data_IF_923365812467
#
_entry.id   IF_923365812467
#
_cell.length_a   1.000
_cell.length_b   1.000
_cell.length_c   1.000
_cell.angle_alpha   90.00
_cell.angle_beta   90.00
_cell.angle_gamma   90.00
#
_symmetry.space_group_name_H-M   'P 1'
#
loop_
_entity.id
_entity.type
_entity.pdbx_description
1 polymer ?
#
# COMPACT_ATOMS: atom_id res chain seq x y z
N UNK A 1 -1.78 -37.66 -12.17
CA UNK A 1 -1.32 -36.53 -12.53
C UNK A 1 -1.50 -35.25 -11.73
N UNK A 2 -0.35 -34.98 -10.86
CA UNK A 2 -0.45 -34.20 -9.76
C UNK A 2 -1.24 -32.79 -10.33
N UNK A 3 -1.94 -32.18 -9.81
CA UNK A 3 -2.56 -31.02 -10.51
C UNK A 3 -1.64 -29.89 -9.87
N UNK A 4 -0.60 -29.24 -10.72
CA UNK A 4 0.75 -27.97 -10.34
C UNK A 4 -0.05 -26.65 -9.62
N UNK A 5 0.11 -26.69 -8.83
CA UNK A 5 -0.85 -25.81 -8.29
C UNK A 5 -0.70 -24.11 -8.74
N UNK A 6 -1.75 -23.39 -8.76
CA UNK A 6 -1.25 -22.30 -9.91
C UNK A 6 -0.82 -21.12 -9.58
N UNK A 7 -0.66 -21.11 -8.59
CA UNK A 7 0.83 -19.67 -8.35
C UNK A 7 1.84 -20.44 -8.65
N UNK A 8 1.83 -21.65 -8.37
CA UNK A 8 3.70 -22.80 -9.09
C UNK A 8 3.12 -22.51 -10.83
N UNK A 9 2.34 -22.92 -11.17
CA UNK A 9 2.42 -22.56 -12.87
C UNK A 9 2.58 -21.41 -13.22
N UNK A 10 2.77 -20.40 -12.83
CA UNK A 10 2.57 -18.78 -12.80
C UNK A 10 3.85 -18.29 -12.79
N UNK A 11 4.55 -19.09 -11.34
CA UNK A 11 5.74 -18.71 -10.99
C UNK A 11 6.63 -19.48 -11.81
N UNK A 12 6.90 -20.76 -12.60
CA UNK A 12 7.71 -21.04 -13.30
C UNK A 12 7.55 -20.44 -15.19
N UNK A 13 5.99 -20.56 -15.02
CA UNK A 13 5.50 -19.93 -16.71
C UNK A 13 6.01 -18.59 -17.23
N UNK A 14 5.72 -17.04 -16.28
CA UNK A 14 5.66 -16.04 -16.33
C UNK A 14 4.42 -15.45 -17.00
N UNK A 15 3.23 -16.40 -16.76
CA UNK A 15 2.19 -16.02 -17.28
C UNK A 15 1.60 -14.81 -16.63
N UNK A 16 0.98 -13.94 -17.46
CA UNK A 16 0.68 -12.41 -17.05
C UNK A 16 -1.10 -12.77 -17.25
N UNK A 17 -2.10 -13.37 -16.17
CA UNK A 17 -3.49 -13.02 -16.50
C UNK A 17 -3.72 -11.89 -16.64
N UNK A 18 -3.99 -11.99 -18.01
CA UNK A 18 -4.80 -10.69 -18.73
C UNK A 18 -6.50 -10.26 -18.71
N UNK A 19 -7.11 -10.18 -18.35
CA UNK A 19 -8.35 -10.10 -18.18
C UNK A 19 -8.84 -8.77 -17.82
N UNK A 20 -9.02 -7.74 -19.06
CA UNK A 20 -10.27 -6.59 -19.29
C UNK A 20 -10.86 -6.77 -20.15
N UNK A 21 -12.10 -7.67 -20.43
CA UNK A 21 -12.74 -6.78 -22.10
C UNK A 21 -13.82 -6.67 -21.77
N UNK A 22 -14.16 -5.27 -21.99
CA UNK A 22 -15.15 -4.56 -21.61
C UNK A 22 -15.82 -3.99 -23.12
N UNK A 23 -16.72 -4.46 -23.92
CA UNK A 23 -16.84 -3.39 -24.96
C UNK A 23 -18.29 -2.79 -25.05
N UNK A 24 -18.16 -1.80 -26.05
CA UNK A 24 -19.57 -0.73 -26.64
C UNK A 24 -19.48 0.47 -25.56
N UNK A 25 -19.52 1.65 -26.15
CA UNK A 25 -19.35 2.88 -26.41
C UNK A 25 -20.44 3.74 -27.73
N UNK A 26 -21.75 3.19 -27.46
CA UNK A 26 -21.96 3.99 -28.38
C UNK A 26 -22.59 5.77 -28.38
N UNK A 27 -22.05 6.08 -29.59
CA UNK A 27 -22.11 7.68 -29.51
C UNK A 27 -23.75 8.13 -29.14
N UNK A 28 -23.42 9.63 -28.61
CA UNK A 28 -24.06 10.84 -29.11
C UNK A 28 -23.60 12.06 -28.76
N UNK A 29 -23.38 12.89 -29.34
CA UNK A 29 -23.05 14.65 -29.73
C UNK A 29 -24.63 14.78 -30.00
N UNK A 30 -25.44 15.82 -29.98
CA UNK A 30 -24.82 17.64 -30.26
C UNK A 30 -25.04 18.58 -29.55
N UNK A 31 -24.52 19.84 -29.92
CA UNK A 31 -24.53 20.84 -30.49
C UNK A 31 -24.85 21.88 -29.10
N UNK A 32 -24.81 23.49 -29.25
CA UNK A 32 -25.58 24.42 -29.48
C UNK A 32 -24.63 25.20 -28.24
N UNK A 33 -23.72 26.05 -27.76
CA UNK A 33 -24.34 27.77 -28.29
C UNK A 33 -24.75 28.17 -26.82
N UNK A 34 -24.08 29.32 -26.07
CA UNK A 34 -23.30 30.59 -26.20
C UNK A 34 -23.07 31.46 -25.30
N UNK A 35 -22.88 32.62 -26.19
CA UNK A 35 -21.88 33.61 -25.57
C UNK A 35 -22.66 34.43 -24.37
N UNK A 36 -21.64 34.91 -23.38
CA UNK A 36 -22.35 36.30 -22.64
C UNK A 36 -21.13 36.93 -21.58
N UNK A 37 -20.15 37.94 -22.05
CA UNK A 37 -19.88 38.91 -21.89
C UNK A 37 -19.88 39.35 -19.82
N UNK A 38 -18.65 39.83 -19.63
CA UNK A 38 -18.43 40.72 -18.35
C UNK A 38 -18.67 42.02 -17.96
N UNK A 39 -19.31 41.88 -16.99
CA UNK A 39 -19.53 43.13 -16.13
C UNK A 39 -19.20 43.23 -14.72
N UNK A 40 -18.58 43.86 -13.84
CA UNK A 40 -18.24 43.99 -12.77
C UNK A 40 -19.59 44.17 -11.79
N UNK A 41 -19.75 43.18 -10.92
CA UNK A 41 -20.33 43.26 -9.89
C UNK A 41 -19.46 43.68 -8.50
N UNK A 42 -20.18 44.68 -7.83
CA UNK A 42 -19.52 44.90 -6.27
C UNK A 42 -19.94 44.01 -5.46
N UNK A 43 -18.93 42.86 -5.12
CA UNK A 43 -19.52 41.75 -4.56
C UNK A 43 -18.70 42.34 -3.24
N UNK A 44 -19.91 42.36 -2.16
CA UNK A 44 -19.75 42.83 -0.37
C UNK A 44 -19.71 41.32 0.04
N UNK A 45 -18.89 40.41 -0.42
CA UNK A 45 -18.55 38.93 0.24
C UNK A 45 -16.86 39.02 0.62
N UNK A 46 -17.13 38.28 1.58
CA UNK A 46 -15.88 38.04 2.75
C UNK A 46 -14.61 37.95 1.80
N UNK A 47 -13.33 38.80 2.58
CA UNK A 47 -11.94 39.05 1.65
C UNK A 47 -11.48 37.96 0.73
N UNK A 48 -11.31 37.43 -0.55
CA UNK A 48 -10.64 36.25 -0.82
C UNK A 48 -9.38 36.80 0.44
N UNK A 49 -8.88 35.64 0.96
CA UNK A 49 -7.64 35.30 1.59
C UNK A 49 -6.81 34.49 0.52
N UNK A 50 -6.05 35.62 -0.56
CA UNK A 50 -4.96 35.84 -1.41
C UNK A 50 -3.58 34.50 -0.45
N UNK A 51 -3.27 33.66 -1.01
CA UNK A 51 -2.60 32.94 -0.22
C UNK A 51 -0.83 34.05 -0.41
N UNK A 52 -0.13 33.97 0.24
CA UNK A 52 1.30 34.79 0.08
C UNK A 52 1.77 33.97 -1.06
N UNK A 53 2.55 35.69 -1.97
CA UNK A 53 3.12 34.66 -3.44
C UNK A 53 4.46 33.75 -3.44
N UNK A 54 5.00 33.78 -2.01
CA UNK A 54 6.19 32.98 -1.37
C UNK A 54 5.94 32.09 -1.43
N UNK A 55 4.61 30.82 -1.58
CA UNK A 55 4.21 29.62 -1.53
C UNK A 55 3.57 29.16 -2.90
N UNK A 56 3.65 30.52 -3.89
CA UNK A 56 2.98 30.36 -5.42
C UNK A 56 4.43 29.84 -6.24
N UNK A 57 4.27 28.38 -6.49
CA UNK A 57 5.44 27.94 -7.27
C UNK A 57 5.13 28.34 -8.61
N UNK A 58 5.58 29.36 -9.70
CA UNK A 58 5.52 30.21 -10.77
C UNK A 58 5.24 29.03 -11.85
N UNK A 59 6.44 28.10 -11.66
CA UNK A 59 6.24 27.32 -12.73
C UNK A 59 4.78 25.97 -13.03
N UNK A 60 3.50 26.34 -11.82
CA UNK A 60 2.59 25.79 -11.97
C UNK A 60 1.61 27.01 -11.93
N UNK A 61 0.58 26.41 -13.33
CA UNK A 61 -0.38 27.81 -13.76
C UNK A 61 -1.31 27.34 -12.99
N UNK A 62 -2.01 26.28 -12.74
CA UNK A 62 -3.14 25.70 -11.88
C UNK A 62 -3.12 25.41 -10.29
N UNK A 63 -3.68 25.43 -9.33
CA UNK A 63 -3.41 25.54 -7.93
C UNK A 63 -3.82 23.73 -7.98
N UNK A 64 -5.08 23.98 -8.36
CA UNK A 64 -5.34 22.20 -8.62
C UNK A 64 -5.51 21.40 -9.77
N UNK A 65 -4.19 21.31 -10.11
CA UNK A 65 -3.86 20.60 -11.34
C UNK A 65 -3.63 18.96 -11.22
N UNK A 66 -3.74 18.29 -9.99
CA UNK A 66 -3.78 17.00 -9.54
C UNK A 66 -5.07 16.86 -9.56
N UNK A 67 -6.25 17.58 -9.05
CA UNK A 67 -7.35 17.27 -8.64
C UNK A 67 -8.38 17.62 -9.51
N UNK A 68 -8.15 18.05 -10.68
CA UNK A 68 -8.43 17.62 -12.25
C UNK A 68 -8.40 16.81 -13.09
N UNK A 69 -9.12 16.08 -13.06
CA UNK A 69 -9.56 14.44 -13.95
C UNK A 69 -9.16 14.70 -15.02
N UNK A 70 -7.94 14.58 -15.63
CA UNK A 70 -7.37 14.90 -16.95
C UNK A 70 -8.49 14.66 -18.31
N UNK A 71 -9.07 14.98 -18.92
CA UNK A 71 -9.73 15.30 -20.28
C UNK A 71 -9.16 15.69 -21.10
N UNK A 72 -8.15 14.14 -22.29
CA UNK A 72 -7.06 14.55 -22.82
C UNK A 72 -6.20 15.87 -23.56
N UNK A 73 -5.27 15.94 -22.64
CA UNK A 73 -4.77 17.18 -23.47
C UNK A 73 -2.88 16.51 -23.92
N UNK A 74 -3.02 16.43 -25.07
CA UNK A 74 -1.96 16.03 -26.02
C UNK A 74 -0.48 16.94 -25.94
N UNK A 75 0.62 15.93 -24.92
CA UNK A 75 1.99 16.62 -24.91
C UNK A 75 2.74 17.34 -25.93
N UNK A 76 3.08 18.30 -25.37
CA UNK A 76 3.89 19.16 -26.41
C UNK A 76 5.75 18.42 -26.92
N UNK A 77 6.37 18.75 -28.02
CA UNK A 77 7.35 17.99 -28.21
C UNK A 77 8.43 18.46 -27.26
N UNK A 78 8.65 17.43 -26.57
CA UNK A 78 9.86 17.65 -25.46
C UNK A 78 11.32 17.55 -26.74
N UNK A 79 12.17 18.85 -26.54
CA UNK A 79 13.21 18.51 -27.24
C UNK A 79 14.33 17.61 -26.27
N UNK A 80 14.72 16.60 -27.37
CA UNK A 80 15.53 15.91 -26.70
C UNK A 80 17.26 16.40 -27.12
N UNK A 81 17.67 17.23 -25.98
CA UNK A 81 18.89 17.18 -26.40
C UNK A 81 19.58 15.81 -25.86
N UNK A 82 20.44 15.31 -27.11
CA UNK A 82 21.50 14.14 -27.17
C UNK A 82 22.28 14.16 -26.07
N UNK A 83 21.42 13.71 -24.82
CA UNK A 83 22.82 13.11 -23.42
C UNK A 83 23.02 11.65 -23.81
N UNK A 84 23.97 11.03 -23.41
CA UNK A 84 24.83 9.98 -24.25
C UNK A 84 24.45 8.64 -23.30
N UNK A 85 23.48 8.27 -24.43
CA UNK A 85 22.55 7.03 -23.66
C UNK A 85 23.20 5.54 -23.29
N UNK A 86 24.32 5.68 -23.10
CA UNK A 86 25.65 5.14 -22.47
C UNK A 86 25.12 4.88 -20.94
N UNK A 87 24.54 5.71 -20.20
CA UNK A 87 24.55 5.62 -19.04
C UNK A 87 22.78 5.10 -18.72
N UNK A 88 22.21 5.00 -19.44
CA UNK A 88 20.55 4.86 -19.90
C UNK A 88 19.97 3.76 -18.72
N UNK A 89 21.07 2.60 -18.79
CA UNK A 89 21.08 1.54 -17.51
C UNK A 89 21.31 1.61 -16.41
N UNK A 90 22.23 2.89 -15.87
CA UNK A 90 22.57 2.91 -14.68
C UNK A 90 21.28 3.32 -13.62
N UNK A 91 20.69 2.18 -12.96
CA UNK A 91 19.81 2.74 -12.19
C UNK A 91 20.06 3.82 -11.45
N UNK A 92 18.89 4.96 -11.44
CA UNK A 92 18.74 5.98 -10.45
C UNK A 92 19.67 6.06 -9.12
N UNK A 93 20.23 4.31 -8.40
CA UNK A 93 20.81 4.76 -7.23
C UNK A 93 22.38 4.74 -7.79
N UNK A 94 22.90 4.25 -8.49
CA UNK A 94 24.11 4.34 -9.71
C UNK A 94 24.27 6.18 -10.25
N UNK A 95 23.82 6.14 -10.37
CA UNK A 95 23.73 7.80 -10.90
C UNK A 95 24.20 9.07 -10.01
N UNK A 96 23.39 8.42 -8.54
CA UNK A 96 23.41 9.42 -7.49
C UNK A 96 25.04 8.73 -6.80
N UNK A 97 25.16 8.05 -6.96
CA UNK A 97 26.61 7.07 -5.99
C UNK A 97 27.53 8.23 -6.92
N UNK A 98 27.64 8.19 -8.57
CA UNK A 98 28.42 8.66 -9.25
C UNK A 98 28.83 10.63 -8.82
N UNK A 99 27.20 11.11 -9.21
CA UNK A 99 27.37 12.46 -8.54
C UNK A 99 28.02 13.11 -7.54
N UNK A 100 26.97 11.50 -6.36
CA UNK A 100 27.97 11.83 -4.95
C UNK A 100 29.50 11.61 -4.81
N UNK A 101 30.02 11.23 -5.72
CA UNK A 101 31.29 11.07 -5.90
C UNK A 101 31.84 12.31 -6.74
N UNK A 102 31.07 12.90 -7.29
CA UNK A 102 32.06 14.38 -7.72
C UNK A 102 32.31 15.19 -6.02
N UNK A 103 31.20 14.87 -5.52
CA UNK A 103 31.90 15.91 -4.25
C UNK A 103 32.45 15.61 -3.42
N UNK A 104 33.42 14.57 -3.84
CA UNK A 104 34.34 14.39 -2.97
C UNK A 104 35.48 15.60 -3.12
N UNK A 105 35.61 16.02 -2.07
CA UNK A 105 36.86 16.90 -2.27
C UNK A 105 36.41 18.65 -2.12
N UNK A 106 35.13 18.81 -2.23
CA UNK A 106 34.39 20.00 -1.69
C UNK A 106 34.70 20.31 -0.05
N UNK A 107 35.53 22.05 0.37
CA UNK A 107 35.66 22.04 1.72
C UNK A 107 34.19 22.19 1.99
N UNK A 108 33.15 22.79 1.61
CA UNK A 108 32.02 22.90 1.92
C UNK A 108 31.42 21.71 2.45
N UNK A 109 31.05 20.67 1.79
CA UNK A 109 30.38 19.28 1.92
C UNK A 109 31.12 18.49 3.55
N UNK A 110 30.07 19.06 4.36
CA UNK A 110 30.60 18.37 5.77
C UNK A 110 29.94 17.47 5.87
N UNK A 111 30.43 16.03 6.04
CA UNK A 111 30.25 14.80 6.51
C UNK A 111 29.06 14.78 7.78
N UNK A 112 28.39 14.33 7.64
CA UNK A 112 27.27 13.86 8.98
C UNK A 112 28.15 13.51 10.50
N UNK A 113 28.13 14.19 11.09
CA UNK A 113 28.60 14.16 12.23
C UNK A 113 28.30 13.16 13.30
N UNK A 114 28.74 12.90 14.64
CA UNK A 114 27.90 11.72 15.04
C UNK A 114 26.53 12.18 16.20
N UNK A 115 26.84 13.78 15.94
CA UNK A 115 26.03 14.29 16.71
C UNK A 115 24.20 14.28 15.48
N UNK A 116 24.74 14.71 13.93
CA UNK A 116 23.15 14.51 13.27
C UNK A 116 22.56 13.16 13.26
N UNK A 117 23.48 12.01 13.61
CA UNK A 117 22.77 10.82 14.35
C UNK A 117 22.26 10.42 15.72
N UNK A 118 22.06 11.73 15.90
CA UNK A 118 21.12 11.39 17.44
C UNK A 118 19.88 12.52 17.36
N UNK A 119 18.98 11.49 17.49
CA UNK A 119 17.70 12.07 17.39
C UNK A 119 17.16 12.94 18.04
N UNK A 120 16.89 14.33 18.28
CA UNK A 120 16.94 14.80 19.51
C UNK A 120 15.85 14.31 20.33
N UNK A 121 15.36 13.41 21.28
CA UNK A 121 13.93 13.42 21.47
C UNK A 121 13.51 14.21 22.46
N UNK A 122 12.01 14.85 21.67
CA UNK A 122 11.80 16.08 22.41
C UNK A 122 11.78 15.86 23.44
N UNK A 123 12.53 16.46 24.64
CA UNK A 123 11.96 16.34 26.35
C UNK A 123 10.52 17.03 26.29
N UNK A 124 9.88 16.49 26.92
CA UNK A 124 8.44 16.68 26.96
C UNK A 124 8.38 17.11 28.16
N UNK A 125 8.36 18.25 28.35
CA UNK A 125 7.98 19.28 28.87
C UNK A 125 6.79 19.24 29.37
N UNK A 126 6.21 18.50 30.43
CA UNK A 126 4.76 19.00 30.78
C UNK A 126 4.14 19.96 31.14
N UNK A 127 4.06 20.75 30.09
CA UNK A 127 2.96 22.28 30.10
C UNK A 127 1.94 22.38 30.45
N UNK A 128 2.10 21.31 31.87
CA UNK A 128 1.00 21.66 32.96
C UNK A 128 2.05 21.67 34.41
N UNK A 129 1.62 23.36 34.79
CA UNK A 129 2.28 23.41 36.80
C UNK A 129 1.42 21.91 37.19
N UNK A 130 2.56 21.72 37.83
CA UNK A 130 2.78 20.74 39.13
C UNK A 130 2.70 21.79 40.14
N UNK A 131 1.83 21.66 41.17
CA UNK A 131 0.92 20.66 41.27
C UNK A 131 -0.47 20.94 40.82
N UNK A 132 -0.85 19.89 39.99
CA UNK A 132 -2.06 20.40 39.12
C UNK A 132 -3.54 21.38 39.92
N UNK A 133 -3.58 22.20 39.08
CA UNK A 133 -4.36 22.97 39.87
C UNK A 133 -6.14 22.43 40.51
N UNK A 134 -6.12 22.68 41.48
CA UNK A 134 -7.39 22.02 42.27
C UNK A 134 -8.48 22.04 41.68
N UNK A 135 -8.79 23.15 40.81
CA UNK A 135 -10.05 22.95 40.13
C UNK A 135 -10.45 22.18 39.17
N UNK A 136 -9.04 21.14 38.61
CA UNK A 136 -9.21 19.95 37.57
C UNK A 136 -9.20 18.70 38.39
N UNK A 137 -10.43 18.06 38.18
CA UNK A 137 -10.46 17.32 38.91
C UNK A 137 -9.46 15.72 38.29
N UNK A 138 -8.80 14.81 38.89
CA UNK A 138 -7.91 13.44 37.89
C UNK A 138 -8.96 13.03 37.88
N UNK A 139 -10.40 12.60 37.88
CA UNK A 139 -11.24 11.48 37.42
C UNK A 139 -12.33 11.59 36.50
N UNK A 140 -12.14 12.48 36.11
CA UNK A 140 -12.77 12.36 34.65
C UNK A 140 -12.99 11.33 33.43
N UNK A 141 -13.44 10.84 33.52
CA UNK A 141 -13.40 9.70 32.41
C UNK A 141 -13.85 11.22 31.25
N UNK A 142 -12.68 10.85 30.17
CA UNK A 142 -12.71 11.33 28.79
C UNK A 142 -14.28 10.76 28.23
N UNK A 143 -15.20 11.68 27.47
CA UNK A 143 -16.22 11.06 26.88
C UNK A 143 -15.55 10.23 25.50
N UNK A 144 -16.47 8.97 25.70
CA UNK A 144 -16.02 8.20 24.38
C UNK A 144 -15.92 8.97 23.17
N UNK A 145 -14.63 8.41 22.67
CA UNK A 145 -14.20 9.28 21.60
C UNK A 145 -14.81 8.44 20.27
N UNK A 146 -15.94 9.34 19.63
CA UNK A 146 -15.94 8.76 18.12
C UNK A 146 -14.98 8.21 17.17
N UNK A 147 -14.95 7.24 16.64
CA UNK A 147 -13.82 6.58 15.66
C UNK A 147 -13.97 7.73 14.77
N UNK A 148 -12.51 8.31 13.89
CA UNK A 148 -13.46 8.55 12.22
C UNK A 148 -13.90 7.81 11.89
N UNK A 149 -14.39 8.59 10.63
CA UNK A 149 -15.24 7.66 9.64
C UNK A 149 -13.93 6.18 8.65
N UNK A 150 -14.35 5.23 8.43
CA UNK A 150 -13.33 4.71 7.77
C UNK A 150 -12.88 4.84 5.86
N UNK A 151 -12.68 6.02 6.15
CA UNK A 151 -11.81 6.13 4.34
C UNK A 151 -11.07 5.14 3.61
N UNK A 152 -12.03 4.44 2.68
CA UNK A 152 -10.93 3.54 2.25
C UNK A 152 -10.30 4.23 0.74
N UNK A 153 -10.27 4.79 0.97
CA UNK A 153 -8.82 5.72 -0.14
C UNK A 153 -7.71 6.19 0.90
N UNK A 154 -8.02 6.23 1.86
CA UNK A 154 -6.92 6.49 2.99
C UNK A 154 -6.24 5.09 3.27
N UNK A 155 -7.44 4.37 3.74
CA UNK A 155 -7.28 2.93 4.00
C UNK A 155 -6.13 2.24 2.91
N UNK A 156 -6.66 2.46 2.14
CA UNK A 156 -6.47 1.49 0.89
C UNK A 156 -4.82 2.56 0.15
N UNK A 157 -4.47 3.47 0.68
CA UNK A 157 -3.09 3.71 -0.31
C UNK A 157 -2.11 3.19 0.70
N UNK A 158 -2.41 2.95 2.28
CA UNK A 158 -1.29 2.47 2.23
C UNK A 158 -0.72 0.90 2.04
N UNK A 159 -1.61 0.66 1.25
CA UNK A 159 -1.45 -0.80 0.95
C UNK A 159 -0.15 -1.39 0.05
N UNK A 160 0.69 -1.36 0.78
CA UNK A 160 2.22 -1.69 -0.11
C UNK A 160 2.28 -2.91 -1.46
N UNK A 161 1.82 -2.48 -2.21
CA UNK A 161 1.72 -2.73 -4.13
C UNK A 161 3.04 -3.68 -4.33
N UNK A 162 3.38 -4.40 -3.04
CA UNK A 162 4.87 -5.51 -3.95
C UNK A 162 4.47 -5.47 -4.87
N UNK A 163 5.00 -5.70 -5.95
CA UNK A 163 3.97 -6.37 -6.95
C UNK A 163 4.17 -7.80 -7.33
N UNK A 164 3.31 -8.33 -7.88
CA UNK A 164 2.95 -10.12 -7.56
C UNK A 164 4.33 -10.24 -8.24
N UNK A 165 5.37 -9.89 -9.15
CA UNK A 165 6.51 -9.64 -9.64
C UNK A 165 7.91 -9.72 -8.77
N UNK A 166 7.78 -8.96 -7.42
CA UNK A 166 8.46 -8.67 -6.62
C UNK A 166 8.66 -9.90 -5.41
N UNK A 167 7.30 -10.55 -5.18
CA UNK A 167 7.03 -11.64 -4.63
C UNK A 167 7.52 -13.00 -5.53
N UNK A 168 7.07 -13.17 -6.70
CA UNK A 168 8.11 -14.03 -7.02
C UNK A 168 8.97 -13.64 -7.01
N UNK A 169 10.27 -12.70 -7.66
CA UNK A 169 11.56 -12.87 -6.99
C UNK A 169 11.83 -13.56 -6.05
N UNK A 170 11.33 -13.12 -4.27
CA UNK A 170 11.75 -13.41 -3.47
C UNK A 170 11.44 -14.81 -3.23
N UNK A 171 10.30 -15.22 -3.76
CA UNK A 171 9.94 -17.14 -3.51
C UNK A 171 11.03 -17.57 -3.96
N UNK A 172 11.14 -17.07 -5.84
CA UNK A 172 12.34 -17.58 -5.93
C UNK A 172 13.72 -18.13 -5.55
N UNK A 173 14.38 -16.55 -4.63
CA UNK A 173 15.11 -16.80 -4.26
C UNK A 173 15.42 -18.10 -2.89
N UNK A 174 14.35 -17.93 -2.34
CA UNK A 174 13.98 -18.82 -1.32
C UNK A 174 14.23 -20.08 -1.68
N UNK A 175 13.93 -20.75 -2.89
CA UNK A 175 14.33 -22.54 -3.23
C UNK A 175 12.84 -23.41 -3.40
N UNK A 176 13.02 -24.25 -3.13
CA UNK A 176 12.73 -25.09 -2.55
C UNK A 176 11.94 -25.23 -1.60
N UNK A 177 12.17 -24.74 -0.63
CA UNK A 177 11.74 -24.99 0.80
C UNK A 177 10.30 -24.33 0.54
N UNK A 178 10.44 -22.84 -0.35
CA UNK A 178 9.37 -21.99 -0.64
C UNK A 178 8.25 -22.90 -1.65
N UNK A 179 8.94 -23.75 -2.78
CA UNK A 179 8.45 -24.37 -3.62
C UNK A 179 7.02 -24.95 -2.38
N UNK A 180 7.84 -25.92 -1.82
CA UNK A 180 6.71 -27.24 -0.99
C UNK A 180 5.53 -26.37 0.24
N UNK A 181 6.07 -24.73 0.73
CA UNK A 181 5.66 -24.18 1.28
C UNK A 181 4.39 -23.64 0.36
N UNK A 182 4.88 -23.01 -0.35
CA UNK A 182 3.61 -22.26 -1.41
C UNK A 182 2.13 -23.82 -2.20
N UNK A 183 2.86 -24.46 -2.39
CA UNK A 183 2.26 -25.36 -2.54
C UNK A 183 0.40 -26.02 -1.91
N UNK A 184 1.55 -26.41 -0.71
CA UNK A 184 0.59 -26.70 0.85
C UNK A 184 -0.17 -25.65 1.42
N UNK A 185 0.06 -24.28 1.10
CA UNK A 185 -0.58 -23.16 1.85
C UNK A 185 -1.99 -22.96 0.21
N UNK A 186 -1.25 -23.09 -0.83
CA UNK A 186 -2.31 -22.84 -1.70
C UNK A 186 -3.46 -23.66 -2.26
N UNK A 187 -3.01 -24.90 -1.48
CA UNK A 187 -3.80 -25.84 -1.63
C UNK A 187 -5.18 -25.73 -0.55
N UNK A 188 -4.96 -25.50 0.20
CA UNK A 188 -5.70 -25.08 1.56
C UNK A 188 -6.40 -23.65 1.11
N UNK A 189 -6.19 -22.95 0.40
CA UNK A 189 -6.91 -21.86 0.24
C UNK A 189 -7.97 -22.20 -0.80
N UNK A 190 -7.13 -22.71 -2.07
CA UNK A 190 -8.12 -23.09 -2.99
C UNK A 190 -9.45 -24.26 -2.33
N UNK A 191 -9.16 -24.96 -2.09
CA UNK A 191 -9.93 -25.74 -1.17
C UNK A 191 -10.90 -25.40 -0.59
N UNK A 192 -10.41 -24.09 0.73
CA UNK A 192 -11.53 -23.16 1.09
C UNK A 192 -12.24 -22.06 0.39
N UNK A 193 -11.67 -21.81 -0.88
CA UNK A 193 -12.45 -21.09 -1.60
C UNK A 193 -13.22 -21.64 -2.67
N UNK A 194 -13.38 -23.05 -2.74
CA UNK A 194 -13.80 -23.91 -3.26
C UNK A 194 -15.13 -24.11 -2.55
N UNK A 195 -15.15 -23.90 -1.52
CA UNK A 195 -16.33 -24.16 -0.71
C UNK A 195 -15.87 -25.55 -0.05
N UNK A 196 -14.97 -25.85 0.42
CA UNK A 196 -15.00 -27.45 0.94
C UNK A 196 -14.84 -27.39 2.78
N UNK A 197 -14.65 -28.51 2.62
CA UNK A 197 -15.08 -29.21 4.13
C UNK A 197 -15.35 -28.46 5.48
N UNK A 198 -15.81 -27.63 5.96
CA UNK A 198 -15.82 -27.21 7.16
C UNK A 198 -15.88 -27.93 8.45
N UNK A 199 -15.15 -26.95 9.31
CA UNK A 199 -14.86 -27.87 10.53
C UNK A 199 -16.16 -27.61 11.58
N UNK A 200 -16.43 -28.87 11.55
CA UNK A 200 -18.04 -29.06 12.63
C UNK A 200 -19.31 -27.78 12.32
N UNK A 201 -19.57 -27.72 11.55
CA UNK A 201 -20.84 -26.53 11.69
C UNK A 201 -21.54 -26.66 12.27
N UNK A 202 -22.28 -27.66 12.93
CA UNK A 202 -23.22 -28.22 13.75
C UNK A 202 -22.78 -28.11 15.22
N UNK A 203 -21.70 -27.91 15.29
CA UNK A 203 -21.07 -27.54 17.00
C UNK A 203 -21.49 -26.47 17.62
N UNK A 204 -21.89 -26.39 18.31
CA UNK A 204 -22.21 -24.80 19.46
C UNK A 204 -21.19 -24.07 19.48
N UNK A 205 -19.78 -24.71 19.06
CA UNK A 205 -19.21 -24.19 19.07
C UNK A 205 -17.86 -23.78 17.72
N UNK A 206 -18.85 -23.84 16.61
CA UNK A 206 -18.58 -23.34 14.83
C UNK A 206 -17.33 -22.21 14.97
N UNK A 207 -17.93 -21.32 15.84
CA UNK A 207 -16.66 -19.79 16.00
C UNK A 207 -15.56 -20.02 17.13
N UNK A 208 -15.64 -21.04 17.83
CA UNK A 208 -14.49 -21.24 18.90
C UNK A 208 -12.96 -21.55 18.38
N UNK A 209 -12.31 -20.81 18.38
CA UNK A 209 -10.63 -21.13 17.99
C UNK A 209 -10.21 -22.36 19.08
N UNK A 210 -10.04 -23.37 18.28
CA UNK A 210 -9.67 -24.82 18.50
C UNK A 210 -8.21 -24.51 18.44
N UNK A 211 -7.70 -24.44 19.60
CA UNK A 211 -6.34 -24.71 20.23
C UNK A 211 -5.94 -25.95 20.41
N UNK A 212 -4.75 -26.69 20.21
CA UNK A 212 -3.54 -25.61 19.50
C UNK A 212 -3.90 -25.63 17.84
N UNK A 213 -5.13 -26.40 16.85
CA UNK A 213 -5.34 -26.22 16.08
C UNK A 213 -4.82 -27.83 15.23
N UNK A 214 -5.21 -27.72 14.14
CA UNK A 214 -4.85 -29.30 13.16
C UNK A 214 -3.59 -28.86 12.48
N UNK A 215 -2.75 -29.60 12.13
CA UNK A 215 -1.48 -29.40 11.04
C UNK A 215 -2.22 -29.09 9.64
N UNK A 216 -1.89 -28.02 8.66
CA UNK A 216 -2.19 -27.99 7.87
C UNK A 216 -0.68 -29.14 7.08
N UNK A 217 -1.21 -29.87 6.29
CA UNK A 217 -0.63 -30.82 5.21
C UNK A 217 0.33 -31.77 6.46
N UNK A 218 0.40 -31.89 7.33
CA UNK A 218 1.16 -32.72 8.21
C UNK A 218 2.14 -31.50 8.84
N UNK A 219 2.60 -30.66 8.26
CA UNK A 219 3.27 -30.06 8.96
C UNK A 219 2.77 -28.79 10.64
N UNK A 220 3.84 -29.39 11.41
CA UNK A 220 3.39 -29.10 12.92
C UNK A 220 3.88 -27.61 13.42
N UNK A 221 3.73 -26.49 12.18
CA UNK A 221 4.70 -25.18 12.43
C UNK A 221 3.08 -24.38 11.86
N UNK A 222 2.54 -24.68 10.88
CA UNK A 222 1.02 -23.94 10.59
C UNK A 222 0.21 -24.67 10.95
N UNK A 223 -0.75 -24.21 11.93
CA UNK A 223 -2.03 -24.98 12.37
C UNK A 223 -3.24 -24.39 12.26
N UNK A 224 -4.32 -24.84 11.76
CA UNK A 224 -5.39 -24.42 11.57
C UNK A 224 -6.41 -24.26 12.87
N UNK A 225 -6.72 -23.40 12.98
CA UNK A 225 -7.47 -23.17 14.12
C UNK A 225 -8.97 -22.86 14.05
N UNK A 226 -9.08 -21.88 12.66
CA UNK A 226 -10.74 -21.70 12.71
C UNK A 226 -10.81 -21.88 11.42
N UNK A 227 -11.97 -22.89 10.65
CA UNK A 227 -12.55 -22.59 9.00
C UNK A 227 -13.59 -22.59 8.89
N UNK A 228 -14.66 -20.79 8.95
CA UNK A 228 -15.54 -21.04 7.91
C UNK A 228 -15.49 -20.32 6.74
N UNK A 229 -16.66 -20.18 6.04
CA UNK A 229 -17.11 -19.92 4.77
C UNK A 229 -16.61 -18.93 4.56
N UNK A 230 -16.48 -17.66 5.59
CA UNK A 230 -15.78 -16.32 5.60
C UNK A 230 -14.51 -15.92 6.28
N UNK A 231 -13.78 -16.64 6.86
CA UNK A 231 -12.67 -16.65 7.21
C UNK A 231 -11.78 -17.70 7.67
N UNK A 232 -10.72 -17.70 7.58
CA UNK A 232 -9.75 -19.05 7.98
C UNK A 232 -8.42 -18.44 8.38
N UNK A 233 -8.42 -19.13 9.54
CA UNK A 233 -7.44 -18.75 10.74
C UNK A 233 -6.72 -19.57 11.03
N UNK A 234 -5.32 -19.04 10.96
CA UNK A 234 -3.88 -20.22 10.77
C UNK A 234 -3.14 -19.56 12.13
N UNK A 235 -3.16 -20.44 13.14
CA UNK A 235 -1.55 -20.53 14.56
C UNK A 235 -0.32 -20.91 14.10
N UNK A 236 0.42 -19.89 13.43
CA UNK A 236 1.63 -20.19 12.87
C UNK A 236 3.05 -19.65 14.32
N UNK A 237 3.39 -20.88 14.53
CA UNK A 237 4.82 -20.70 15.56
C UNK A 237 6.13 -19.79 14.81
N UNK A 238 6.02 -18.41 15.51
CA UNK A 238 7.28 -17.55 15.31
C UNK A 238 8.42 -17.67 14.43
N UNK A 239 7.41 -18.42 12.97
CA UNK A 239 8.12 -18.48 11.48
C UNK A 239 7.23 -17.27 11.11
N UNK A 240 8.39 -16.29 10.90
CA UNK A 240 8.18 -15.21 9.88
C UNK A 240 8.08 -15.41 8.39
N UNK A 241 8.79 -16.34 8.22
CA UNK A 241 8.75 -16.82 7.05
C UNK A 241 7.55 -17.04 6.36
N UNK A 242 6.88 -18.75 6.83
CA UNK A 242 5.38 -19.34 7.07
C UNK A 242 4.74 -18.12 6.83
N UNK A 243 4.23 -16.98 7.74
CA UNK A 243 3.70 -15.99 7.39
C UNK A 243 3.45 -14.94 6.88
N UNK A 244 4.97 -14.57 5.86
CA UNK A 244 5.18 -14.06 4.57
C UNK A 244 4.81 -14.74 3.61
N UNK A 245 4.83 -16.14 3.34
CA UNK A 245 4.50 -16.44 2.36
C UNK A 245 2.36 -16.75 2.39
N UNK A 246 2.23 -16.84 3.82
CA UNK A 246 0.73 -16.68 3.72
C UNK A 246 -0.04 -15.61 3.52
N UNK A 247 0.67 -14.78 3.34
CA UNK A 247 0.14 -13.35 3.06
C UNK A 247 0.16 -13.27 1.88
N UNK A 248 1.20 -13.82 0.97
CA UNK A 248 1.77 -13.62 -0.43
C UNK A 248 0.78 -14.56 -1.40
N UNK A 249 0.69 -16.32 -0.70
CA UNK A 249 -0.54 -16.78 -1.52
C UNK A 249 -2.33 -15.95 -1.32
N UNK A 250 -2.59 -15.83 0.11
CA UNK A 250 -3.32 -15.25 0.31
C UNK A 250 -3.77 -13.76 -0.95
N UNK A 251 -2.44 -13.00 -1.10
CA UNK A 251 -2.70 -12.03 -1.99
C UNK A 251 -3.08 -12.41 -3.18
N UNK A 252 -2.27 -13.60 -3.71
CA UNK A 252 -2.67 -13.61 -5.29
C UNK A 252 -3.64 -14.17 -5.69
N UNK A 253 -4.68 -14.95 -4.24
CA UNK A 253 -6.34 -15.40 -4.45
C UNK A 253 -7.14 -14.30 -4.05
N UNK A 254 -6.56 -12.67 -4.10
CA UNK A 254 -7.24 -11.83 -3.59
C UNK A 254 -8.09 -12.30 -2.60
N UNK A 255 -7.41 -12.69 -1.10
CA UNK A 255 -8.06 -13.19 -0.46
C UNK A 255 -7.41 -11.79 0.67
N UNK A 256 -8.01 -11.09 1.28
CA UNK A 256 -7.94 -10.26 3.08
C UNK A 256 -6.73 -11.11 3.79
N UNK A 257 -5.59 -10.57 4.14
CA UNK A 257 -4.89 -11.67 5.23
C UNK A 257 -4.80 -10.22 6.30
N UNK A 258 -4.59 -10.51 7.48
CA UNK A 258 -4.25 -9.98 8.83
C UNK A 258 -3.08 -10.88 9.98
#
# INVERSE_FOLDING_TARGET
>A
MPILPYVLKCWKSGLVRSDSNIPGKVANNPSMQDSKTDSPTEDTGPIPLSFPAILRNPALSDRYAHLRHSTARIPPPISTAKKDRRDEHEGKRWIRRKDNARFAGNPHIVLATKKDHLLSVPQARTTFPEPLPPYLPRNITVPASTPPAREPNSANAGRFSLSLKGMRKELRRWGTRAESLVCDIEAEIMQWLEGGTFFSPDSENANALHLPGNPVQGRDYIREVLRTPLQLVWSIADDAFARYVVHCCARYHNVVSF
#
